data_IF_065703866452
#
_entry.id   IF_065703866452
#
_cell.length_a   1.000
_cell.length_b   1.000
_cell.length_c   1.000
_cell.angle_alpha   90.00
_cell.angle_beta   90.00
_cell.angle_gamma   90.00
#
_symmetry.space_group_name_H-M   'P 1'
#
loop_
_entity.id
_entity.type
_entity.pdbx_description
1 polymer ?
#
# COMPACT_ATOMS: atom_id res chain seq x y z
N UNK A 1 -21.01 -19.53 3.10
CA UNK A 1 -20.78 -21.23 2.93
C UNK A 1 -19.87 -21.35 2.12
N UNK A 2 -18.78 -22.59 2.10
CA UNK A 2 -17.78 -23.05 1.42
C UNK A 2 -18.32 -23.76 0.37
N UNK A 3 -17.50 -24.49 -0.18
CA UNK A 3 -17.80 -24.95 -1.95
C UNK A 3 -18.47 -27.07 -0.68
N UNK A 4 -17.65 -27.37 0.17
CA UNK A 4 -18.09 -28.04 1.06
C UNK A 4 -19.26 -28.06 1.61
N UNK A 5 -19.75 -27.38 2.28
CA UNK A 5 -20.90 -26.65 2.50
C UNK A 5 -22.35 -26.62 2.02
N UNK A 6 -21.92 -26.35 0.16
CA UNK A 6 -22.68 -26.38 -0.18
C UNK A 6 -22.78 -27.80 -0.76
N UNK A 7 -21.79 -28.58 -1.12
CA UNK A 7 -22.10 -29.83 -1.48
C UNK A 7 -22.80 -30.82 -0.57
N UNK A 8 -22.43 -30.57 0.29
CA UNK A 8 -23.56 -31.60 1.68
C UNK A 8 -24.55 -30.55 1.92
N UNK A 9 -25.14 -29.65 1.59
CA UNK A 9 -26.15 -29.43 1.66
C UNK A 9 -27.48 -29.53 0.18
N UNK A 10 -26.34 -29.80 -0.62
CA UNK A 10 -27.35 -29.97 -2.31
C UNK A 10 -27.15 -31.54 -2.99
N UNK A 11 -25.91 -32.19 -2.06
CA UNK A 11 -26.23 -33.57 -1.92
C UNK A 11 -25.41 -33.72 -3.40
N UNK A 12 -24.68 -32.89 -4.19
CA UNK A 12 -23.65 -32.80 -5.03
C UNK A 12 -22.27 -33.08 -5.33
N UNK A 13 -21.51 -33.76 -5.94
CA UNK A 13 -19.84 -33.87 -5.68
C UNK A 13 -19.19 -32.41 -5.88
N UNK A 14 -18.15 -32.10 -4.93
CA UNK A 14 -17.72 -30.82 -4.50
C UNK A 14 -17.22 -30.91 -6.18
N UNK A 15 -16.73 -31.49 -6.65
CA UNK A 15 -16.37 -31.42 -8.48
C UNK A 15 -17.28 -30.69 -9.25
N UNK A 16 -18.73 -31.22 -9.08
CA UNK A 16 -19.78 -30.34 -9.92
C UNK A 16 -20.02 -29.06 -8.79
N UNK A 17 -20.04 -29.02 -7.65
CA UNK A 17 -20.40 -27.59 -6.97
C UNK A 17 -19.95 -26.89 -7.61
N UNK A 18 -18.00 -27.28 -7.41
CA UNK A 18 -17.11 -26.01 -7.83
C UNK A 18 -17.44 -25.74 -9.44
N UNK A 19 -17.46 -26.35 -10.39
CA UNK A 19 -17.64 -26.49 -11.75
C UNK A 19 -18.75 -25.70 -11.92
N UNK A 20 -19.69 -25.56 -12.06
CA UNK A 20 -20.94 -24.32 -11.68
C UNK A 20 -20.50 -23.31 -11.20
N UNK A 21 -19.96 -23.08 -9.65
CA UNK A 21 -19.07 -21.35 -9.72
C UNK A 21 -18.63 -21.38 -10.32
N UNK A 22 -17.33 -22.13 -11.26
CA UNK A 22 -16.31 -21.68 -11.87
C UNK A 22 -17.15 -21.30 -13.57
N UNK A 23 -17.97 -21.66 -13.64
CA UNK A 23 -18.74 -21.49 -15.12
C UNK A 23 -19.67 -20.17 -14.66
N UNK A 24 -20.62 -19.79 -13.33
CA UNK A 24 -20.96 -18.16 -13.22
C UNK A 24 -19.93 -17.19 -13.27
N UNK A 25 -18.52 -17.71 -12.35
CA UNK A 25 -17.47 -16.68 -12.02
C UNK A 25 -17.05 -16.19 -13.26
N UNK A 26 -16.90 -17.39 -14.58
CA UNK A 26 -16.07 -17.37 -15.79
C UNK A 26 -16.98 -15.79 -16.39
N UNK A 27 -18.27 -16.19 -16.33
CA UNK A 27 -19.46 -15.55 -17.16
C UNK A 27 -19.25 -14.27 -16.63
N UNK A 28 -19.37 -13.89 -15.48
CA UNK A 28 -19.67 -12.81 -14.61
C UNK A 28 -18.82 -11.98 -14.52
N UNK A 29 -17.29 -12.53 -14.16
CA UNK A 29 -16.03 -11.77 -13.81
C UNK A 29 -14.81 -11.96 -14.82
N UNK A 30 -15.15 -13.06 -15.47
CA UNK A 30 -14.08 -13.45 -16.28
C UNK A 30 -13.07 -12.03 -17.33
N UNK A 31 -14.38 -11.10 -17.55
CA UNK A 31 -13.83 -10.19 -18.65
C UNK A 31 -14.44 -8.61 -18.23
N UNK A 32 -13.58 -8.06 -17.08
CA UNK A 32 -13.89 -6.75 -16.52
C UNK A 32 -13.95 -5.82 -17.65
N UNK A 33 -14.49 -4.94 -17.57
CA UNK A 33 -14.75 -3.47 -18.83
C UNK A 33 -13.58 -3.00 -18.34
N UNK A 34 -12.93 -2.43 -19.24
CA UNK A 34 -12.01 -1.46 -18.70
C UNK A 34 -12.18 0.28 -19.34
N UNK A 35 -13.41 -0.01 -19.88
CA UNK A 35 -13.53 1.37 -20.87
C UNK A 35 -13.58 2.70 -19.85
N UNK A 36 -14.34 2.46 -18.91
CA UNK A 36 -14.77 3.32 -17.78
C UNK A 36 -14.05 3.77 -16.63
N UNK A 37 -12.76 3.33 -16.95
CA UNK A 37 -11.36 3.24 -16.06
C UNK A 37 -10.80 4.99 -15.98
N UNK A 38 -10.73 5.29 -15.09
CA UNK A 38 -9.99 6.67 -14.89
C UNK A 38 -8.18 6.65 -13.65
N UNK A 39 -8.90 5.95 -12.37
CA UNK A 39 -7.82 5.57 -11.24
C UNK A 39 -7.37 4.86 -11.12
N UNK A 40 -6.85 4.08 -11.38
CA UNK A 40 -5.79 2.83 -11.36
C UNK A 40 -4.94 2.96 -9.74
N UNK A 41 -4.87 1.44 -9.37
CA UNK A 41 -4.14 0.92 -8.15
C UNK A 41 -3.42 -0.59 -8.70
N UNK A 42 -2.39 -0.42 -8.43
CA UNK A 42 -1.03 -1.66 -8.95
C UNK A 42 -0.43 -1.81 -8.12
N UNK A 43 -0.31 -3.17 -7.29
CA UNK A 43 0.09 -4.20 -6.14
C UNK A 43 0.47 -5.03 -6.71
N UNK A 44 1.25 -5.31 -5.51
CA UNK A 44 1.63 -7.36 -5.52
C UNK A 44 1.53 -7.83 -4.40
N UNK A 45 0.71 -9.21 -4.58
CA UNK A 45 0.60 -10.13 -3.74
C UNK A 45 1.28 -11.15 -3.67
N UNK A 46 1.71 -11.43 -2.46
CA UNK A 46 1.79 -13.30 -2.42
C UNK A 46 0.99 -14.25 -1.60
N UNK A 47 1.10 -15.32 -2.49
CA UNK A 47 -0.15 -16.41 -2.10
C UNK A 47 0.85 -17.87 -1.55
N UNK A 48 1.18 -18.02 -0.60
CA UNK A 48 1.55 -19.22 -0.04
C UNK A 48 2.52 -19.83 -0.09
N UNK A 49 3.05 -21.27 0.05
CA UNK A 49 4.06 -21.84 0.13
C UNK A 49 4.97 -22.01 -1.06
N UNK A 50 4.54 -21.72 -2.36
CA UNK A 50 4.97 -22.15 -3.81
C UNK A 50 5.13 -20.69 -4.57
N UNK A 51 5.34 -19.82 -4.11
CA UNK A 51 6.54 -18.45 -4.48
C UNK A 51 5.21 -17.74 -5.37
N UNK A 52 4.04 -17.84 -5.41
CA UNK A 52 3.51 -17.58 -6.36
C UNK A 52 3.30 -15.70 -5.90
N UNK A 53 4.06 -15.22 -6.45
CA UNK A 53 3.61 -13.32 -6.63
C UNK A 53 2.53 -13.10 -7.94
N UNK A 54 1.54 -12.15 -7.50
CA UNK A 54 0.49 -11.89 -8.57
C UNK A 54 0.22 -10.32 -8.23
N UNK A 55 0.60 -9.96 -9.94
CA UNK A 55 0.24 -8.46 -9.85
C UNK A 55 -1.15 -7.89 -10.15
N UNK A 56 -1.61 -7.13 -8.95
CA UNK A 56 -3.20 -6.84 -9.14
C UNK A 56 -3.12 -5.30 -10.03
N UNK A 57 -4.30 -5.30 -10.51
CA UNK A 57 -4.84 -3.48 -10.70
C UNK A 57 -6.65 -3.61 -10.25
N UNK A 58 -6.28 -2.36 -9.96
CA UNK A 58 -7.76 -1.97 -8.92
C UNK A 58 -8.45 -0.78 -9.70
N UNK A 59 -9.85 -0.65 -9.74
CA UNK A 59 -10.22 0.29 -10.28
C UNK A 59 -10.15 0.88 -9.00
N UNK A 60 -9.42 2.86 -8.67
CA UNK A 60 -9.89 2.85 -7.33
C UNK A 60 -10.72 4.20 -7.63
N UNK A 61 -11.75 4.09 -8.52
CA UNK A 61 -13.66 4.25 -8.39
C UNK A 61 -14.41 3.30 -7.50
N UNK A 62 -13.93 2.42 -7.74
CA UNK A 62 -15.06 1.24 -7.58
C UNK A 62 -14.35 0.32 -6.67
N UNK A 63 -13.08 -0.11 -7.00
CA UNK A 63 -12.30 -0.77 -5.36
C UNK A 63 -12.27 -2.33 -6.42
N UNK A 64 -12.54 -2.56 -7.50
CA UNK A 64 -12.66 -3.77 -8.48
C UNK A 64 -11.75 -4.03 -9.12
N UNK A 65 -11.05 -5.16 -8.39
CA UNK A 65 -9.71 -6.00 -9.40
C UNK A 65 -10.29 -6.44 -10.73
N UNK A 66 -9.72 -5.10 -11.39
CA UNK A 66 -9.90 -5.31 -13.06
C UNK A 66 -8.66 -6.20 -13.86
N UNK A 67 -7.56 -6.62 -13.13
CA UNK A 67 -6.20 -7.66 -13.71
C UNK A 67 -5.72 -8.61 -12.65
N UNK A 68 -5.61 -9.61 -13.31
CA UNK A 68 -4.31 -10.46 -11.91
C UNK A 68 -3.88 -11.01 -13.10
N UNK A 69 -2.56 -10.57 -12.82
CA UNK A 69 -1.23 -11.18 -14.04
C UNK A 69 0.09 -11.79 -12.54
N UNK A 70 -0.09 -13.51 -13.44
CA UNK A 70 1.28 -14.24 -13.08
C UNK A 70 2.39 -13.50 -12.91
N UNK A 71 2.63 -13.50 -11.45
CA UNK A 71 4.16 -12.89 -11.36
C UNK A 71 4.85 -11.40 -10.74
N UNK A 72 5.56 -11.14 -11.24
CA UNK A 72 5.88 -9.52 -10.73
C UNK A 72 6.64 -8.52 -11.80
N UNK A 73 5.99 -7.06 -11.37
CA UNK A 73 6.61 -6.59 -12.68
C UNK A 73 6.12 -5.95 -13.96
N UNK A 74 6.58 -5.88 -14.74
CA UNK A 74 6.35 -5.25 -16.32
C UNK A 74 5.71 -6.40 -16.79
N UNK A 75 6.97 -7.80 -17.16
CA UNK A 75 6.06 -8.77 -17.33
C UNK A 75 4.56 -9.14 -17.32
N UNK A 76 4.14 -9.50 -15.91
CA UNK A 76 2.58 -9.83 -15.43
C UNK A 76 1.45 -8.63 -16.26
N UNK A 77 2.00 -7.75 -16.49
CA UNK A 77 1.01 -6.42 -17.16
C UNK A 77 0.94 -6.31 -18.85
N UNK A 78 2.12 -6.59 -19.34
CA UNK A 78 1.97 -6.69 -20.51
C UNK A 78 0.85 -6.77 -21.33
N UNK A 79 0.22 -7.66 -21.06
CA UNK A 79 -1.00 -8.21 -21.82
C UNK A 79 -2.55 -7.28 -21.17
N UNK A 80 -2.29 -6.20 -20.05
CA UNK A 80 -3.26 -5.65 -19.40
C UNK A 80 -3.30 -3.93 -20.18
N UNK A 81 -1.95 -3.33 -20.19
CA UNK A 81 -1.35 -2.67 -20.97
C UNK A 81 -2.10 -2.75 -22.85
N UNK A 82 -2.02 -3.95 -23.36
CA UNK A 82 -2.95 -3.91 -24.51
C UNK A 82 -4.37 -3.81 -24.19
N UNK A 83 -4.54 -4.95 -23.40
CA UNK A 83 -6.21 -4.71 -23.47
C UNK A 83 -6.63 -3.40 -22.72
N UNK A 84 -5.79 -2.36 -22.30
CA UNK A 84 -5.93 -0.82 -21.83
C UNK A 84 -5.90 0.14 -22.79
N UNK A 85 -5.46 -0.21 -23.62
CA UNK A 85 -4.92 0.46 -24.94
C UNK A 85 -6.38 0.42 -25.52
N UNK A 86 -6.92 -0.79 -26.35
CA UNK A 86 -7.98 -0.88 -27.22
C UNK A 86 -9.17 -0.91 -26.17
N UNK A 87 -9.27 -0.68 -24.85
CA UNK A 87 -10.82 0.30 -24.40
C UNK A 87 -11.06 1.30 -24.98
N UNK A 88 -9.88 2.00 -25.36
CA UNK A 88 -9.92 3.46 -25.33
C UNK A 88 -10.01 4.00 -23.78
N UNK A 89 -9.72 3.47 -22.86
CA UNK A 89 -9.65 4.04 -21.12
C UNK A 89 -9.25 5.32 -21.28
N UNK A 90 -9.58 6.30 -20.64
CA UNK A 90 -8.77 8.04 -20.11
C UNK A 90 -8.45 7.80 -18.69
N UNK A 91 -7.20 7.01 -18.94
CA UNK A 91 -6.63 7.28 -17.39
C UNK A 91 -5.92 8.62 -16.93
N UNK A 92 -6.73 9.02 -15.99
CA UNK A 92 -6.23 10.62 -15.24
C UNK A 92 -4.97 9.72 -14.27
N UNK A 93 -5.04 9.28 -13.41
CA UNK A 93 -4.27 8.99 -12.27
C UNK A 93 -3.73 7.43 -12.16
N UNK A 94 -2.42 7.29 -11.88
CA UNK A 94 -2.00 5.40 -10.97
C UNK A 94 -1.71 5.49 -10.08
N UNK A 95 -2.09 5.27 -8.71
CA UNK A 95 -1.52 5.32 -7.10
C UNK A 95 -0.81 4.50 -7.31
N UNK A 96 0.37 4.46 -6.87
CA UNK A 96 1.63 2.98 -6.80
C UNK A 96 2.33 3.47 -5.45
N UNK A 97 2.99 2.55 -4.62
CA UNK A 97 4.25 3.01 -4.11
C UNK A 97 5.56 3.38 -4.77
N UNK A 98 6.65 4.20 -3.98
CA UNK A 98 7.71 4.46 -4.71
C UNK A 98 8.77 3.21 -5.38
N UNK A 99 8.41 1.90 -5.05
CA UNK A 99 9.68 1.62 -5.79
C UNK A 99 9.47 1.48 -7.18
N UNK A 100 11.00 1.64 -7.71
CA UNK A 100 11.45 2.04 -8.79
C UNK A 100 11.09 1.62 -10.33
N UNK A 101 10.66 0.01 -9.80
CA UNK A 101 10.45 -1.06 -11.06
C UNK A 101 8.74 -0.49 -11.53
N UNK A 102 7.93 0.46 -10.95
CA UNK A 102 6.70 0.21 -11.67
C UNK A 102 6.15 1.69 -12.21
N UNK A 103 6.78 2.64 -11.57
CA UNK A 103 6.57 4.11 -11.78
C UNK A 103 7.17 4.24 -13.66
N UNK A 104 8.27 3.64 -13.75
CA UNK A 104 8.98 4.47 -15.23
C UNK A 104 8.04 3.44 -15.97
N UNK A 105 7.20 2.20 -15.95
CA UNK A 105 6.65 1.73 -16.84
C UNK A 105 5.34 2.18 -16.89
N UNK A 106 4.66 3.05 -15.65
CA UNK A 106 3.43 3.69 -16.44
C UNK A 106 3.51 4.96 -17.07
N UNK A 107 4.48 5.59 -16.67
CA UNK A 107 5.15 7.11 -17.51
C UNK A 107 4.93 6.56 -18.82
N UNK A 108 5.91 5.17 -19.07
CA UNK A 108 5.99 4.47 -20.74
C UNK A 108 4.69 4.27 -21.31
N UNK A 109 4.06 3.54 -20.72
CA UNK A 109 2.26 3.20 -21.09
C UNK A 109 1.46 3.72 -21.64
N UNK A 110 1.15 5.10 -20.75
CA UNK A 110 0.31 6.01 -19.69
C UNK A 110 0.98 7.16 -19.74
N UNK A 111 1.83 8.06 -20.61
CA UNK A 111 2.35 9.38 -20.99
C UNK A 111 1.54 10.28 -20.31
N UNK A 112 -0.10 10.27 -20.61
CA UNK A 112 -0.52 11.60 -20.30
C UNK A 112 -1.35 11.43 -18.66
N UNK A 113 -1.07 10.25 -17.91
CA UNK A 113 -1.72 9.99 -16.98
C UNK A 113 -0.74 10.63 -15.31
N UNK A 114 -1.42 10.78 -14.12
CA UNK A 114 -0.51 11.45 -13.22
C UNK A 114 -0.05 10.12 -12.70
N UNK A 115 1.22 9.99 -12.10
CA UNK A 115 1.77 9.02 -10.97
C UNK A 115 1.52 9.60 -9.49
N UNK A 116 0.65 8.96 -8.57
CA UNK A 116 0.29 9.27 -7.27
C UNK A 116 0.91 8.35 -6.57
N UNK A 117 1.76 8.86 -5.66
CA UNK A 117 2.39 7.86 -4.80
C UNK A 117 2.06 7.91 -3.49
N UNK A 118 1.50 6.81 -2.72
CA UNK A 118 1.02 6.67 -1.49
C UNK A 118 1.53 7.10 -0.75
N UNK A 119 0.69 7.98 0.25
CA UNK A 119 1.18 8.53 1.58
C UNK A 119 1.49 7.52 2.67
N UNK A 120 0.80 6.36 2.52
CA UNK A 120 1.38 5.39 3.68
C UNK A 120 2.57 4.44 3.59
N UNK A 121 2.75 4.01 2.44
CA UNK A 121 4.02 4.13 1.69
C UNK A 121 5.13 5.10 2.27
N UNK A 122 5.13 6.22 2.41
CA UNK A 122 6.33 7.49 2.60
C UNK A 122 5.76 7.36 3.46
N UNK A 123 4.77 7.33 4.77
CA UNK A 123 4.84 7.03 6.11
C UNK A 123 5.58 5.97 6.69
N UNK A 124 5.30 5.06 5.68
CA UNK A 124 6.16 4.08 6.32
C UNK A 124 6.99 3.50 6.27
N UNK A 125 7.95 4.44 5.09
CA UNK A 125 9.21 4.66 4.93
C UNK A 125 9.81 5.29 5.87
N UNK A 126 9.48 6.79 6.13
CA UNK A 126 10.30 7.56 7.34
C UNK A 126 9.99 6.59 8.86
N UNK A 127 8.59 5.83 8.72
CA UNK A 127 8.78 4.90 10.23
C UNK A 127 10.59 4.03 10.47
N UNK A 128 10.59 3.39 9.12
CA UNK A 128 11.50 2.51 9.59
C UNK A 128 12.97 3.18 9.32
N UNK A 129 13.15 4.22 8.92
CA UNK A 129 14.42 5.09 9.31
C UNK A 129 14.13 5.26 10.81
N UNK A 130 13.13 6.06 11.44
CA UNK A 130 13.57 6.32 12.50
C UNK A 130 13.30 5.26 13.66
N UNK A 131 13.29 4.01 12.74
CA UNK A 131 13.01 2.65 14.04
C UNK A 131 14.73 2.20 13.96
N UNK A 132 15.49 2.66 12.19
CA UNK A 132 16.74 2.34 12.34
C UNK A 132 17.63 3.17 13.04
N UNK A 133 17.37 4.50 13.28
CA UNK A 133 18.17 5.10 13.85
C UNK A 133 18.13 4.80 15.19
N UNK A 134 16.64 4.28 15.98
CA UNK A 134 16.23 4.32 17.16
C UNK A 134 17.28 3.07 17.45
N UNK A 135 17.63 2.29 16.54
CA UNK A 135 18.22 0.70 16.66
C UNK A 135 19.79 1.36 16.88
N UNK A 136 20.29 2.30 15.96
CA UNK A 136 21.52 2.91 15.62
C UNK A 136 22.00 3.24 17.39
N UNK A 137 21.06 4.14 18.09
CA UNK A 137 21.35 4.67 19.26
C UNK A 137 21.16 4.08 20.49
N UNK A 138 20.36 2.63 20.29
CA UNK A 138 20.25 1.70 21.62
C UNK A 138 21.75 1.04 21.53
N UNK A 139 22.52 0.94 20.26
CA UNK A 139 23.57 -0.06 20.68
C UNK A 139 24.72 0.90 20.69
N UNK A 140 24.94 1.98 20.62
CA UNK A 140 26.13 2.99 20.96
C UNK A 140 25.63 3.56 22.42
N UNK A 141 24.22 3.65 23.25
CA UNK A 141 24.17 4.16 24.23
C UNK A 141 24.07 3.06 25.57
N UNK A 142 24.81 3.72 26.58
CA UNK A 142 24.91 2.77 27.95
C UNK A 142 24.04 3.67 29.06
N UNK A 143 24.09 2.77 30.10
CA UNK A 143 23.59 3.42 31.40
C UNK A 143 22.08 4.01 31.05
N UNK A 144 21.88 4.61 31.90
CA UNK A 144 20.45 5.55 31.80
C UNK A 144 19.80 5.99 30.09
N UNK A 145 20.68 6.30 29.58
CA UNK A 145 20.27 6.64 27.51
C UNK A 145 19.63 5.45 27.29
N UNK A 146 20.49 4.33 27.70
CA UNK A 146 19.75 2.85 26.81
C UNK A 146 18.73 2.51 27.08
N UNK A 147 18.12 2.81 28.92
CA UNK A 147 17.39 2.12 29.40
C UNK A 147 15.49 2.80 28.82
N UNK A 148 15.90 4.79 28.48
CA UNK A 148 15.04 5.19 28.06
C UNK A 148 14.70 4.88 26.73
N UNK A 149 15.64 4.73 26.07
CA UNK A 149 15.12 4.29 24.08
C UNK A 149 14.91 2.66 24.30
N UNK A 150 15.23 2.17 24.97
CA UNK A 150 14.53 0.40 25.24
C UNK A 150 12.78 0.56 25.12
N UNK A 151 12.29 -0.14 24.30
CA UNK A 151 11.06 -0.65 23.88
C UNK A 151 10.15 0.45 23.67
N UNK A 152 10.56 1.71 23.62
CA UNK A 152 10.32 3.18 23.05
C UNK A 152 9.42 3.12 21.61
N UNK A 153 10.24 1.95 20.60
CA UNK A 153 9.44 1.85 19.42
C UNK A 153 7.93 2.21 18.67
N UNK A 154 6.93 1.59 19.60
CA UNK A 154 5.84 1.86 19.48
C UNK A 154 5.20 3.39 20.09
N UNK A 155 6.13 4.07 20.65
CA UNK A 155 6.06 5.14 20.88
C UNK A 155 6.13 6.26 19.91
N UNK A 156 7.16 5.91 19.18
CA UNK A 156 7.87 6.54 18.45
C UNK A 156 7.59 6.57 17.06
N UNK A 157 6.76 5.39 16.72
CA UNK A 157 5.86 5.25 15.34
C UNK A 157 4.55 5.68 15.24
N UNK A 158 3.52 5.40 16.89
CA UNK A 158 2.28 6.18 16.89
C UNK A 158 2.00 7.58 16.32
N UNK A 159 1.44 7.30 16.18
CA UNK A 159 1.43 9.32 15.20
C UNK A 159 0.86 9.93 16.89
N UNK A 160 1.14 11.41 16.86
CA UNK A 160 1.19 12.05 18.69
C UNK A 160 -0.64 12.10 18.92
N UNK A 161 -1.40 12.06 18.19
CA UNK A 161 -3.21 12.50 18.21
C UNK A 161 -3.63 10.67 18.71
N UNK A 162 -3.14 9.73 18.32
CA UNK A 162 -3.12 7.98 18.74
C UNK A 162 -2.66 7.55 19.77
N UNK A 163 -1.74 8.46 20.78
CA UNK A 163 -1.05 8.09 21.69
C UNK A 163 -1.62 8.17 23.34
N UNK A 164 -1.99 6.89 23.62
CA UNK A 164 -2.14 6.99 25.21
C UNK A 164 -1.80 8.10 26.13
N UNK A 165 -2.73 9.10 26.45
CA UNK A 165 -2.16 9.88 27.58
C UNK A 165 -1.46 9.53 28.59
N UNK A 166 -0.90 8.31 29.22
CA UNK A 166 -0.17 7.52 29.84
C UNK A 166 0.66 7.16 29.90
N UNK A 167 1.09 7.01 28.67
CA UNK A 167 2.61 6.92 27.62
C UNK A 167 3.12 7.95 26.95
N UNK A 168 2.74 9.49 27.30
CA UNK A 168 3.29 10.67 26.89
C UNK A 168 4.36 10.76 27.96
N UNK A 169 4.61 10.58 29.32
CA UNK A 169 5.53 11.06 29.72
C UNK A 169 7.29 10.20 29.26
N UNK A 170 6.43 8.95 29.17
CA UNK A 170 8.00 7.99 28.79
C UNK A 170 8.30 8.55 27.17
N UNK A 171 7.48 8.92 26.51
CA UNK A 171 7.68 9.38 25.16
C UNK A 171 9.28 10.69 25.07
N UNK A 172 8.18 11.82 25.84
CA UNK A 172 8.67 12.94 26.96
C UNK A 172 10.41 12.53 26.95
N UNK A 173 10.82 11.56 27.82
CA UNK A 173 11.98 11.20 28.64
C UNK A 173 12.79 10.94 27.53
N UNK A 174 12.12 9.91 26.30
CA UNK A 174 12.90 9.12 25.71
C UNK A 174 14.02 10.48 24.68
N UNK A 175 12.97 11.62 23.93
CA UNK A 175 13.03 12.33 23.62
C UNK A 175 13.93 13.85 23.26
N UNK A 176 14.11 13.92 25.48
CA UNK A 176 14.68 14.51 26.00
C UNK A 176 16.23 14.09 26.07
N UNK A 177 16.50 13.32 26.26
CA UNK A 177 17.27 12.41 26.42
C UNK A 177 18.43 11.98 25.43
N UNK A 178 18.02 12.24 23.91
CA UNK A 178 18.08 11.78 22.75
C UNK A 178 17.40 12.69 21.71
N UNK A 179 18.48 13.72 21.49
CA UNK A 179 18.82 15.25 20.49
C UNK A 179 18.40 14.16 19.18
N UNK A 180 19.43 13.14 18.47
CA UNK A 180 19.23 12.77 16.96
C UNK A 180 17.85 12.52 17.30
N UNK A 181 17.14 11.57 17.79
CA UNK A 181 16.23 10.94 18.19
C UNK A 181 14.73 11.97 18.31
N UNK A 182 14.71 12.75 18.82
CA UNK A 182 13.96 14.05 18.88
C UNK A 182 13.92 14.39 18.00
N UNK A 183 14.66 14.83 17.15
CA UNK A 183 14.49 15.15 15.79
C UNK A 183 14.05 14.82 14.71
N UNK A 184 14.53 13.67 14.94
CA UNK A 184 13.84 12.59 14.04
C UNK A 184 12.29 12.27 13.79
N UNK A 185 12.09 12.61 15.44
CA UNK A 185 10.40 12.04 15.82
C UNK A 185 9.64 13.34 15.43
N UNK A 186 10.18 14.71 15.59
CA UNK A 186 9.50 15.86 15.41
C UNK A 186 9.19 16.02 13.67
N UNK A 187 10.08 15.43 13.01
CA UNK A 187 10.38 15.39 10.98
C UNK A 187 9.37 14.30 10.73
N UNK A 188 9.34 13.17 11.36
CA UNK A 188 8.06 12.64 11.06
C UNK A 188 6.78 12.98 11.29
N UNK A 189 6.33 13.58 12.67
CA UNK A 189 4.84 14.08 13.09
C UNK A 189 4.68 15.37 12.11
N UNK A 190 5.88 16.21 11.86
CA UNK A 190 5.41 17.44 10.31
C UNK A 190 5.36 16.87 8.76
N UNK A 191 6.07 15.78 8.71
CA UNK A 191 5.79 15.16 7.33
C UNK A 191 4.35 14.94 7.74
N UNK A 192 4.11 14.58 8.41
CA UNK A 192 2.15 14.04 8.27
C UNK A 192 1.56 15.12 7.77
N UNK A 193 1.86 16.27 7.91
CA UNK A 193 1.12 17.50 7.54
C UNK A 193 1.23 17.73 6.41
N UNK A 194 2.01 17.16 5.34
CA UNK A 194 2.20 17.58 4.01
C UNK A 194 1.38 17.05 3.65
N UNK A 195 0.40 16.15 3.57
CA UNK A 195 -1.03 16.20 2.87
C UNK A 195 -2.20 16.87 3.57
N UNK A 196 -1.98 17.62 4.40
CA UNK A 196 -3.21 18.71 5.26
C UNK A 196 -2.22 20.25 4.57
N UNK A 197 -1.49 20.46 3.59
CA UNK A 197 -1.35 21.98 2.83
C UNK A 197 -2.58 22.56 2.27
N UNK A 198 -2.83 23.69 2.21
CA UNK A 198 -3.82 24.42 1.68
C UNK A 198 -4.46 23.92 0.05
N UNK A 199 -2.80 24.02 -0.88
CA UNK A 199 -2.80 24.01 -2.10
C UNK A 199 -1.60 23.56 -2.65
N UNK A 200 -1.48 23.43 -3.81
CA UNK A 200 -0.62 22.08 -4.55
C UNK A 200 0.85 22.96 -4.30
N UNK A 201 0.54 24.85 -4.61
CA UNK A 201 2.24 25.28 -4.12
C UNK A 201 2.26 25.40 -2.97
N UNK A 202 1.51 25.40 -1.86
CA UNK A 202 1.81 25.06 -0.51
C UNK A 202 2.09 23.24 0.15
N UNK A 203 2.05 23.07 -0.40
CA UNK A 203 2.45 21.68 -0.73
C UNK A 203 4.00 21.24 -1.03
N UNK A 204 4.08 22.16 -2.38
CA UNK A 204 5.76 21.98 -2.91
C UNK A 204 6.38 22.52 -1.97
N UNK A 205 5.66 23.94 -1.72
CA UNK A 205 7.22 24.83 -0.62
C UNK A 205 7.10 23.92 1.19
N UNK A 206 6.35 23.56 1.07
CA UNK A 206 6.06 22.48 3.06
C UNK A 206 7.15 21.31 2.32
N UNK A 207 7.07 20.74 1.30
CA UNK A 207 7.98 19.26 0.95
C UNK A 207 9.34 19.50 0.83
N UNK A 208 9.74 21.55 -0.05
CA UNK A 208 11.08 21.58 -0.18
C UNK A 208 11.46 22.30 1.46
N UNK A 209 11.37 22.69 1.90
CA UNK A 209 11.45 23.43 3.51
C UNK A 209 11.56 21.99 4.50
N UNK A 210 10.62 20.88 4.83
CA UNK A 210 10.70 20.03 5.05
C UNK A 210 12.15 19.25 4.77
N UNK A 211 12.31 18.72 3.53
CA UNK A 211 13.57 18.05 3.08
C UNK A 211 14.84 18.94 3.35
N UNK A 212 14.66 20.23 3.47
CA UNK A 212 16.05 21.42 4.07
C UNK A 212 16.66 21.09 5.10
N UNK A 213 15.80 21.17 6.23
CA UNK A 213 15.45 21.04 7.62
C UNK A 213 16.45 19.54 7.63
N UNK A 214 15.73 18.44 7.00
CA UNK A 214 15.93 17.10 7.24
C UNK A 214 17.70 16.89 6.38
N UNK A 215 18.28 17.83 5.87
CA UNK A 215 19.38 17.80 5.19
C UNK A 215 20.35 18.28 6.61
N UNK A 216 19.69 19.37 7.32
CA UNK A 216 20.65 20.43 8.29
C UNK A 216 20.25 19.61 9.44
N UNK A 217 19.62 19.08 9.76
CA UNK A 217 19.98 18.16 11.06
C UNK A 217 21.48 17.19 11.33
N UNK A 218 21.71 16.94 10.13
CA UNK A 218 23.35 16.18 10.00
C UNK A 218 23.04 14.69 10.41
N UNK A 219 21.54 14.16 10.14
CA UNK A 219 21.40 12.59 10.44
C UNK A 219 21.44 12.17 8.86
N UNK A 220 22.16 10.86 9.08
CA UNK A 220 22.40 10.52 7.22
C UNK A 220 20.85 9.80 6.84
N UNK A 221 20.13 9.50 7.79
CA UNK A 221 19.08 8.41 7.65
C UNK A 221 18.33 9.51 7.17
N UNK A 222 17.71 10.59 7.62
CA UNK A 222 16.70 11.85 7.35
C UNK A 222 17.23 12.72 6.27
N UNK A 223 18.65 12.48 5.58
CA UNK A 223 19.37 12.97 4.62
C UNK A 223 18.68 12.39 3.38
N UNK A 224 18.86 10.69 3.67
CA UNK A 224 18.59 9.86 3.03
C UNK A 224 16.95 10.23 2.21
N UNK A 225 16.75 10.11 3.32
CA UNK A 225 14.40 10.66 2.87
C UNK A 225 14.13 11.34 1.95
N UNK A 226 15.07 12.48 2.62
CA UNK A 226 14.38 14.34 1.62
C UNK A 226 15.21 13.41 0.26
N UNK A 227 16.41 13.10 0.16
CA UNK A 227 16.77 12.95 -1.52
C UNK A 227 15.45 12.09 -1.78
N UNK A 228 15.33 10.65 -1.58
CA UNK A 228 14.22 10.34 -1.62
C UNK A 228 12.68 10.83 -2.43
N UNK A 229 12.68 11.83 -1.28
CA UNK A 229 11.18 12.77 -1.15
C UNK A 229 11.40 13.41 -2.67
N UNK A 230 12.60 14.22 -2.85
CA UNK A 230 12.72 15.34 -3.63
C UNK A 230 13.05 14.31 -5.42
N UNK A 231 13.76 13.27 -5.06
CA UNK A 231 13.25 12.39 -6.49
C UNK A 231 11.81 11.61 -6.97
N UNK A 232 10.65 11.95 -5.77
CA UNK A 232 9.81 11.56 -6.07
C UNK A 232 8.75 12.83 -6.28
N UNK A 233 8.92 14.20 -6.33
CA UNK A 233 8.45 15.14 -5.79
C UNK A 233 7.39 15.21 -6.81
N UNK A 234 7.50 15.32 -7.81
CA UNK A 234 5.83 15.04 -8.82
C UNK A 234 5.25 14.03 -8.21
N UNK A 235 5.47 12.77 -8.04
CA UNK A 235 4.20 11.99 -7.86
C UNK A 235 3.72 12.30 -6.82
N UNK A 236 4.39 12.62 -5.95
CA UNK A 236 4.24 12.95 -4.47
C UNK A 236 2.89 14.43 -4.23
N UNK A 237 3.30 15.14 -5.30
CA UNK A 237 2.41 16.27 -5.70
C UNK A 237 1.22 17.05 -5.94
N UNK A 238 1.30 15.39 -6.92
CA UNK A 238 0.23 15.08 -7.53
C UNK A 238 -0.97 14.50 -6.95
N UNK A 239 -0.32 14.12 -5.55
CA UNK A 239 -1.57 13.79 -4.66
C UNK A 239 -2.70 14.73 -4.31
N UNK A 240 -2.23 16.15 -4.40
CA UNK A 240 -3.03 16.89 -4.04
C UNK A 240 -4.07 17.40 -5.18
N UNK A 241 -3.88 16.96 -6.38
CA UNK A 241 -4.89 17.15 -7.56
C UNK A 241 -5.74 15.88 -7.92
N UNK A 242 -5.23 14.66 -7.42
CA UNK A 242 -6.35 13.68 -7.64
C UNK A 242 -6.95 12.80 -6.22
N UNK A 243 -6.23 13.59 -4.99
CA UNK A 243 -6.48 12.75 -3.95
C UNK A 243 -6.22 11.37 -3.68
N UNK A 244 -6.03 10.43 -4.15
CA UNK A 244 -5.78 8.96 -4.16
C UNK A 244 -5.31 8.58 -2.76
N UNK A 245 -5.82 7.18 -2.48
CA UNK A 245 -6.04 6.40 -1.70
C UNK A 245 -5.29 4.99 -1.48
N UNK A 246 -4.81 4.13 -1.32
CA UNK A 246 -4.48 2.72 -1.74
C UNK A 246 -5.39 2.20 -0.42
N UNK A 247 -6.11 2.84 0.40
CA UNK A 247 -6.75 2.18 1.40
C UNK A 247 -8.06 1.02 1.16
N UNK A 248 -8.01 1.38 -0.77
CA UNK A 248 -8.83 0.44 -1.39
C UNK A 248 -8.21 -0.86 -1.72
N UNK A 249 -7.13 -0.82 -1.99
CA UNK A 249 -6.20 -2.09 -2.39
C UNK A 249 -5.60 -2.62 -0.95
N UNK A 250 -5.04 -1.88 0.48
CA UNK A 250 -5.20 -2.42 1.19
C UNK A 250 -6.63 -3.18 1.79
N UNK A 251 -7.49 -2.98 2.02
CA UNK A 251 -9.24 -3.24 1.68
C UNK A 251 -8.91 -5.02 1.08
N UNK A 252 -8.98 -4.86 0.01
CA UNK A 252 -8.97 -5.81 -1.20
C UNK A 252 -7.44 -6.91 -1.09
N UNK A 253 -6.54 -6.56 -0.29
CA UNK A 253 -5.49 -7.34 -0.16
C UNK A 253 -5.99 -7.64 1.22
N UNK A 254 -6.83 -7.57 2.29
CA UNK A 254 -7.04 -7.95 3.57
C UNK A 254 -8.05 -9.14 3.45
N UNK A 255 -9.40 -8.62 2.17
CA UNK A 255 -10.28 -9.72 1.58
C UNK A 255 -9.32 -11.07 1.46
N UNK A 256 -8.22 -11.05 0.35
CA UNK A 256 -7.95 -12.00 -0.69
C UNK A 256 -6.84 -12.87 0.24
N UNK A 257 -6.01 -12.28 1.66
CA UNK A 257 -5.58 -12.98 2.88
C UNK A 257 -6.58 -13.71 3.67
N UNK A 258 -7.98 -13.21 3.80
CA UNK A 258 -8.97 -13.87 4.22
C UNK A 258 -9.34 -14.82 3.54
N UNK A 259 -9.46 -14.82 2.07
CA UNK A 259 -9.99 -15.64 1.14
C UNK A 259 -8.85 -17.08 0.85
N UNK A 260 -7.82 -16.59 1.21
CA UNK A 260 -6.52 -17.63 1.01
C UNK A 260 -6.52 -18.32 2.23
N UNK A 261 -6.90 -17.92 3.46
CA UNK A 261 -6.81 -18.41 4.84
C UNK A 261 -7.91 -19.37 4.72
N UNK A 262 -8.98 -19.18 4.65
CA UNK A 262 -11.03 -20.05 4.69
C UNK A 262 -10.57 -21.15 3.81
N UNK A 263 -9.63 -21.03 2.83
CA UNK A 263 -9.29 -22.22 1.79
C UNK A 263 -8.50 -22.91 2.09
N UNK A 264 -7.59 -22.63 2.76
CA UNK A 264 -6.63 -23.75 2.89
C UNK A 264 -5.49 -23.20 1.49
N UNK A 265 -5.47 -22.77 0.84
CA UNK A 265 -5.40 -22.58 -0.37
C UNK A 265 -5.35 -22.82 -1.45
N UNK A 266 -5.70 -22.70 -2.47
CA UNK A 266 -6.21 -22.87 -3.93
C UNK A 266 -5.46 -23.41 -4.46
N UNK A 267 -5.67 -24.99 -5.12
CA UNK A 267 -5.07 -25.60 -6.55
C UNK A 267 -5.17 -25.62 -7.53
N UNK A 268 -6.05 -24.91 -8.26
CA UNK A 268 -7.15 -24.75 -9.43
C UNK A 268 -6.41 -22.63 -9.56
N UNK A 269 -6.08 -22.73 -10.14
CA UNK A 269 -5.51 -21.20 -10.23
C UNK A 269 -6.45 -20.30 -11.32
N UNK A 270 -7.20 -20.94 -11.90
CA UNK A 270 -8.12 -20.33 -12.96
C UNK A 270 -9.50 -20.06 -11.67
N UNK A 271 -9.96 -21.08 -11.56
CA UNK A 271 -10.43 -20.58 -9.99
C UNK A 271 -10.53 -19.65 -9.16
N UNK A 272 -8.94 -19.46 -8.60
CA UNK A 272 -8.49 -18.59 -7.14
C UNK A 272 -8.83 -17.59 -8.60
N UNK A 273 -8.09 -17.06 -9.74
CA UNK A 273 -7.96 -15.37 -10.70
C UNK A 273 -9.39 -14.79 -10.78
N UNK A 274 -10.77 -15.83 -10.83
CA UNK A 274 -11.86 -15.80 -11.09
C UNK A 274 -12.42 -15.23 -9.62
N UNK A 275 -11.96 -16.11 -8.19
CA UNK A 275 -12.20 -15.73 -6.89
C UNK A 275 -11.93 -14.17 -6.87
N UNK A 276 -10.76 -13.92 -7.25
CA UNK A 276 -10.29 -12.70 -7.10
C UNK A 276 -10.93 -11.70 -7.50
N UNK A 277 -11.24 -11.83 -8.98
CA UNK A 277 -12.09 -10.53 -9.59
C UNK A 277 -13.34 -10.85 -9.43
N UNK A 278 -14.06 -11.85 -8.38
CA UNK A 278 -15.35 -11.34 -7.90
C UNK A 278 -15.02 -10.70 -6.85
N UNK A 279 -13.97 -10.35 -5.90
CA UNK A 279 -13.99 -9.99 -4.71
C UNK A 279 -14.71 -8.71 -4.43
N UNK A 280 -14.50 -7.95 -5.29
CA UNK A 280 -15.51 -6.55 -4.75
C UNK A 280 -16.96 -6.74 -4.58
N UNK A 281 -17.55 -7.81 -4.63
CA UNK A 281 -18.77 -8.15 -4.30
C UNK A 281 -18.53 -8.63 -2.99
N UNK A 282 -18.01 -9.52 -2.41
CA UNK A 282 -17.81 -9.94 -1.34
C UNK A 282 -18.01 -9.00 -0.44
N UNK A 283 -19.29 -8.62 0.46
CA UNK A 283 -19.66 -7.97 1.30
C UNK A 283 -19.16 -9.49 2.49
N UNK A 284 -17.56 -9.08 3.22
CA UNK A 284 -17.14 -9.17 4.39
C UNK A 284 -17.84 -8.95 5.19
N UNK A 285 -19.24 -9.28 5.81
CA UNK A 285 -19.88 -9.11 7.07
C UNK A 285 -19.26 -9.80 8.03
N UNK A 286 -18.40 -8.82 8.52
CA UNK A 286 -17.60 -9.02 10.08
C UNK A 286 -18.95 -9.31 10.97
N UNK A 287 -19.49 -10.85 11.13
CA UNK A 287 -20.09 -11.73 11.69
C UNK A 287 -19.59 -10.99 13.04
N UNK A 288 -19.40 -10.49 13.88
CA UNK A 288 -19.13 -10.47 15.46
C UNK A 288 -20.74 -10.63 16.21
#
# INVERSE_FOLDING_TARGET
MTLADVSDLTWLSWDTVKGIVQKHLQRDYGHPSLKALKYLAVDEIYVGRRKKFYTLVLDLETGRIVWVGHGRGHAALGKFWRRLRLSKAKIQAVAMDMSGAYWSVVLEKLPGAAVVFDRFHIMKLMNEKLDELRRALVREATGVMRQTIKGTRYLLLTRAPNLAVEKLPKLEDALRLNEPLSKAYYLKEELSLLWEQPSRAAMEDFLRQWCARAMDTGIGLLRQMAKTLLSHASGILNWWEHRLSTGKMEGVNNKIKTLTRRAYGYRDETFFLLKLLSLHHAKIKLVG
#
